data_IF_630691802444
#
_entry.id   IF_630691802444
#
_cell.length_a   1.000
_cell.length_b   1.000
_cell.length_c   1.000
_cell.angle_alpha   90.00
_cell.angle_beta   90.00
_cell.angle_gamma   90.00
#
_symmetry.space_group_name_H-M   'P 1'
#
loop_
_entity.id
_entity.type
_entity.pdbx_description
1 polymer ?
#
# COMPACT_ATOMS: atom_id res chain seq x y z
N UNK A 1 -32.27 12.06 -0.93
CA UNK A 1 -32.35 11.48 0.90
C UNK A 1 -33.47 10.45 0.81
N UNK A 2 -32.98 9.30 0.85
CA UNK A 2 -34.20 8.18 1.44
C UNK A 2 -34.32 7.68 2.72
N UNK A 3 -35.57 7.36 3.07
CA UNK A 3 -35.63 7.17 4.55
C UNK A 3 -34.89 5.55 4.13
N UNK A 4 -33.79 5.25 5.39
CA UNK A 4 -33.37 3.67 5.05
C UNK A 4 -33.83 3.31 6.45
N UNK A 5 -33.73 2.25 7.12
CA UNK A 5 -33.65 1.26 8.37
C UNK A 5 -32.84 0.86 8.38
N UNK A 6 -31.99 0.88 9.55
CA UNK A 6 -30.50 -0.12 9.68
C UNK A 6 -30.99 -0.83 11.07
N UNK A 7 -30.74 -2.51 11.08
CA UNK A 7 -30.63 -2.67 12.45
C UNK A 7 -29.26 -2.80 12.96
N UNK A 8 -29.05 -2.02 14.29
CA UNK A 8 -27.47 -2.51 14.71
C UNK A 8 -27.79 -3.42 16.32
N UNK A 9 -26.80 -3.62 16.38
CA UNK A 9 -27.20 -3.67 18.00
C UNK A 9 -27.01 -2.95 19.05
N UNK A 10 -27.79 -3.16 20.34
CA UNK A 10 -27.96 -2.26 21.50
C UNK A 10 -26.09 -1.62 21.58
N UNK A 11 -25.26 -2.63 21.50
CA UNK A 11 -23.98 -2.01 22.04
C UNK A 11 -23.70 -0.45 21.00
N UNK A 12 -23.86 -0.91 19.56
CA UNK A 12 -23.56 -0.22 18.57
C UNK A 12 -24.56 0.93 18.69
N UNK A 13 -25.60 0.94 18.81
CA UNK A 13 -26.33 2.19 18.84
C UNK A 13 -26.17 2.91 20.06
N UNK A 14 -25.90 2.13 21.31
CA UNK A 14 -25.21 3.23 22.15
C UNK A 14 -24.00 4.01 21.93
N UNK A 15 -23.14 3.24 21.16
CA UNK A 15 -21.95 4.36 20.83
C UNK A 15 -21.54 5.34 19.88
N UNK A 16 -23.07 4.65 19.00
CA UNK A 16 -23.03 5.60 17.69
C UNK A 16 -23.82 6.94 18.24
N UNK A 17 -24.72 6.86 19.39
CA UNK A 17 -25.21 8.29 20.18
C UNK A 17 -24.62 8.76 20.82
N UNK A 18 -23.39 7.97 21.59
CA UNK A 18 -22.75 9.02 22.32
C UNK A 18 -21.38 9.99 21.60
N UNK A 19 -21.48 9.26 20.52
CA UNK A 19 -20.16 9.76 19.42
C UNK A 19 -20.61 10.73 19.08
N UNK A 20 -22.02 10.97 18.72
CA UNK A 20 -22.62 11.61 17.61
C UNK A 20 -22.87 13.31 18.93
N UNK A 21 -23.46 12.61 19.88
CA UNK A 21 -23.46 14.07 21.16
C UNK A 21 -22.26 14.70 20.98
N UNK A 22 -21.26 13.67 21.32
CA UNK A 22 -19.82 14.58 21.57
C UNK A 22 -19.86 15.34 20.61
N UNK A 23 -19.85 14.76 19.27
CA UNK A 23 -19.37 15.65 18.27
C UNK A 23 -20.27 16.71 18.05
N UNK A 24 -21.56 16.74 18.90
CA UNK A 24 -22.58 17.98 18.39
C UNK A 24 -23.54 17.51 16.90
N UNK A 25 -23.24 16.44 16.59
CA UNK A 25 -24.18 16.14 15.43
C UNK A 25 -24.87 14.83 15.66
N UNK A 26 -26.11 14.34 14.52
CA UNK A 26 -26.91 13.02 14.85
C UNK A 26 -26.41 11.90 14.19
N UNK A 27 -26.96 10.65 14.99
CA UNK A 27 -25.89 9.94 14.69
C UNK A 27 -26.89 9.09 12.91
N UNK A 28 -27.80 9.79 12.19
CA UNK A 28 -27.84 9.82 10.98
C UNK A 28 -27.04 10.50 10.10
N UNK A 29 -26.24 11.86 10.61
CA UNK A 29 -25.37 12.49 9.71
C UNK A 29 -23.75 11.58 10.08
N UNK A 30 -23.17 10.99 11.23
CA UNK A 30 -22.58 10.36 11.24
C UNK A 30 -22.80 8.90 10.30
N UNK A 31 -24.13 8.64 10.07
CA UNK A 31 -24.09 7.08 9.63
C UNK A 31 -23.66 7.40 8.23
N UNK A 32 -24.52 8.57 7.94
CA UNK A 32 -23.58 9.20 6.35
C UNK A 32 -22.46 9.06 6.10
N UNK A 33 -21.84 10.17 7.07
CA UNK A 33 -20.32 10.22 6.52
C UNK A 33 -19.49 8.92 6.61
N UNK A 34 -19.82 7.93 7.21
CA UNK A 34 -18.85 6.69 7.65
C UNK A 34 -19.46 5.82 6.40
N UNK A 35 -20.72 5.79 5.65
CA UNK A 35 -21.06 5.24 4.60
C UNK A 35 -20.41 5.70 3.41
N UNK A 36 -20.36 6.87 3.58
CA UNK A 36 -19.29 8.41 2.49
C UNK A 36 -18.21 7.97 2.68
N UNK A 37 -17.78 7.84 3.51
CA UNK A 37 -16.04 7.30 3.90
C UNK A 37 -15.71 5.49 3.29
N UNK A 38 -16.71 4.81 3.71
CA UNK A 38 -16.77 3.96 3.14
C UNK A 38 -16.62 3.63 2.05
N UNK A 39 -17.41 3.85 0.84
CA UNK A 39 -18.07 4.08 -0.35
C UNK A 39 -16.71 4.64 -1.12
N UNK A 40 -16.05 5.43 -0.81
CA UNK A 40 -14.95 6.19 -0.92
C UNK A 40 -13.73 5.71 -1.48
N UNK A 41 -13.49 4.99 0.08
CA UNK A 41 -12.13 3.78 0.17
C UNK A 41 -12.64 2.70 -0.90
N UNK A 42 -13.64 2.46 -1.19
CA UNK A 42 -13.99 1.03 -2.09
C UNK A 42 -13.84 1.63 -3.15
N UNK A 43 -12.70 1.90 -4.25
CA UNK A 43 -12.73 1.67 -5.69
C UNK A 43 -14.03 0.91 -6.29
N UNK A 44 -14.67 1.56 -6.86
CA UNK A 44 -15.74 0.29 -7.56
C UNK A 44 -15.39 -0.33 -8.35
N UNK A 45 -16.11 -1.33 -7.85
CA UNK A 45 -16.06 -2.91 -8.12
C UNK A 45 -15.64 -3.56 -8.65
N UNK A 46 -14.60 -4.77 -9.05
CA UNK A 46 -14.04 -5.22 -10.12
C UNK A 46 -12.41 -4.32 -10.20
N UNK A 47 -12.36 -3.49 -9.88
CA UNK A 47 -10.99 -2.38 -10.46
C UNK A 47 -10.42 -1.96 -9.69
N UNK A 48 -10.26 -2.38 -8.00
CA UNK A 48 -8.84 -2.31 -7.02
C UNK A 48 -8.66 -3.84 -7.31
N UNK A 49 -8.97 -5.00 -7.78
CA UNK A 49 -7.82 -6.63 -7.32
C UNK A 49 -7.17 -6.34 -9.17
N UNK A 50 -7.89 -5.83 -9.76
CA UNK A 50 -7.60 -5.39 -11.15
C UNK A 50 -6.40 -4.28 -11.56
N UNK A 51 -6.58 -3.20 -10.62
CA UNK A 51 -5.17 -2.35 -10.71
C UNK A 51 -4.33 -3.09 -9.65
N UNK A 52 -4.68 -3.69 -8.21
CA UNK A 52 -3.66 -4.20 -7.78
C UNK A 52 -2.77 -5.10 -8.49
N UNK A 53 -3.36 -6.01 -9.62
CA UNK A 53 -2.91 -6.85 -10.35
C UNK A 53 -2.11 -6.47 -11.50
N UNK A 54 -2.47 -5.79 -12.00
CA UNK A 54 -1.75 -4.75 -13.03
C UNK A 54 -0.73 -3.48 -11.98
N UNK A 55 -0.57 -3.82 -11.31
CA UNK A 55 0.50 -2.88 -10.22
C UNK A 55 1.52 -3.93 -9.68
N UNK A 56 0.93 -5.28 -9.74
CA UNK A 56 2.28 -5.72 -9.39
C UNK A 56 3.10 -7.13 -10.65
N UNK A 57 1.87 -6.70 -11.74
CA UNK A 57 2.72 -7.10 -12.97
C UNK A 57 3.89 -5.78 -13.63
N UNK A 58 3.17 -4.61 -13.48
CA UNK A 58 4.16 -3.71 -13.95
C UNK A 58 5.54 -4.00 -13.14
N UNK A 59 5.17 -4.48 -12.08
CA UNK A 59 6.49 -4.33 -11.16
C UNK A 59 7.53 -5.46 -11.31
N UNK A 60 6.82 -6.29 -11.74
CA UNK A 60 7.74 -7.79 -11.35
C UNK A 60 7.86 -8.60 -13.06
N UNK A 61 6.67 -7.96 -14.52
CA UNK A 61 7.40 -8.03 -15.97
C UNK A 61 8.23 -7.69 -16.00
N UNK A 62 9.08 -6.62 -15.19
CA UNK A 62 10.26 -5.99 -15.78
C UNK A 62 11.50 -6.20 -14.95
N UNK A 63 11.16 -7.43 -14.34
CA UNK A 63 12.74 -8.04 -13.74
C UNK A 63 13.49 -8.57 -14.57
N UNK A 64 14.24 -7.93 -15.03
CA UNK A 64 14.89 -8.75 -16.17
C UNK A 64 15.83 -9.89 -15.24
N UNK A 65 16.10 -11.29 -16.52
CA UNK A 65 16.42 -12.63 -16.24
C UNK A 65 17.43 -12.46 -14.69
N UNK A 66 17.64 -12.36 -13.49
CA UNK A 66 19.06 -12.22 -13.13
C UNK A 66 19.36 -13.62 -12.82
N UNK A 67 20.80 -13.52 -13.15
CA UNK A 67 21.82 -14.92 -13.25
C UNK A 67 21.27 -15.16 -12.04
N UNK A 68 21.75 -16.86 -11.64
CA UNK A 68 21.55 -17.50 -10.60
C UNK A 68 22.19 -16.81 -9.00
N UNK A 69 21.98 -16.68 -7.84
CA UNK A 69 21.98 -16.35 -7.16
C UNK A 69 24.02 -16.40 -7.18
N UNK A 70 24.51 -17.88 -7.62
CA UNK A 70 25.88 -17.86 -7.39
C UNK A 70 26.87 -17.28 -8.31
N UNK A 71 25.99 -17.07 -9.65
CA UNK A 71 26.37 -16.18 -10.74
C UNK A 71 26.57 -14.38 -10.50
N UNK A 72 25.80 -14.43 -9.67
CA UNK A 72 24.96 -12.91 -9.45
C UNK A 72 26.66 -12.66 -8.64
N UNK A 73 26.49 -13.58 -7.33
CA UNK A 73 27.48 -12.99 -6.39
C UNK A 73 29.45 -13.28 -6.90
N UNK A 74 28.90 -14.43 -7.72
CA UNK A 74 30.78 -14.38 -8.35
C UNK A 74 30.98 -13.11 -9.38
N UNK A 75 29.92 -12.71 -10.18
CA UNK A 75 30.74 -11.47 -11.13
C UNK A 75 30.37 -9.96 -10.03
N UNK A 76 29.80 -10.09 -9.09
CA UNK A 76 29.49 -8.67 -8.41
C UNK A 76 31.16 -8.99 -7.59
N UNK A 77 31.76 -9.41 -6.66
CA UNK A 77 32.83 -9.42 -6.10
C UNK A 77 33.87 -9.23 -7.47
N UNK A 78 33.86 -10.05 -8.40
CA UNK A 78 34.98 -9.87 -9.23
C UNK A 78 35.05 -8.11 -9.72
N UNK A 79 33.76 -8.30 -9.74
CA UNK A 79 34.41 -6.37 -10.07
C UNK A 79 34.68 -5.49 -9.46
N UNK A 80 33.96 -5.92 -8.07
CA UNK A 80 34.83 -5.15 -6.77
C UNK A 80 35.82 -5.31 -6.50
N UNK A 81 36.63 -6.51 -6.77
CA UNK A 81 37.86 -6.32 -6.97
C UNK A 81 39.05 -5.78 -7.96
N UNK A 82 38.14 -5.62 -9.09
CA UNK A 82 38.94 -4.64 -10.30
C UNK A 82 38.80 -3.30 -9.82
N UNK A 83 38.08 -3.03 -8.89
CA UNK A 83 37.43 -1.43 -8.84
C UNK A 83 38.21 -1.08 -7.33
N UNK A 84 38.82 -2.08 -6.77
CA UNK A 84 39.66 -1.83 -5.30
C UNK A 84 41.18 -1.65 -5.81
N UNK A 85 41.49 -2.61 -6.73
CA UNK A 85 43.01 -2.67 -7.43
C UNK A 85 42.83 -1.22 -8.17
N UNK A 86 42.14 -0.58 -9.10
CA UNK A 86 42.05 0.68 -9.33
C UNK A 86 42.01 1.82 -9.22
N UNK A 87 41.51 1.97 -7.50
CA UNK A 87 41.59 2.70 -6.44
C UNK A 87 42.88 2.80 -5.80
N UNK A 88 43.10 1.62 -5.31
CA UNK A 88 44.50 1.38 -5.03
C UNK A 88 45.83 1.88 -5.87
N UNK A 89 45.83 1.66 -7.20
CA UNK A 89 46.59 2.28 -8.39
C UNK A 89 46.40 3.85 -7.92
N UNK A 90 45.34 4.35 -8.29
CA UNK A 90 45.02 5.83 -7.89
C UNK A 90 45.78 6.24 -6.46
N UNK A 91 45.38 5.13 -5.89
CA UNK A 91 46.35 6.31 -4.80
C UNK A 91 47.67 6.10 -4.57
N UNK A 92 48.28 4.91 -5.26
CA UNK A 92 50.12 4.81 -5.09
C UNK A 92 50.68 6.02 -5.99
N UNK A 93 49.85 6.43 -7.36
CA UNK A 93 50.20 7.37 -7.95
C UNK A 93 49.94 8.98 -7.91
N UNK A 94 48.95 9.01 -6.91
CA UNK A 94 49.47 10.87 -5.78
C UNK A 94 50.30 11.11 -4.86
#
# INVERSE_FOLDING_TARGET
>A
MKRTQIYLEEDQASRLSHLARSRGTTSSKMIREAVDTYLADEPAGDDWLTRQRSAVEATFASIPRLPDGLTYVRVSRARDAERLEDLERRWRHR
#
